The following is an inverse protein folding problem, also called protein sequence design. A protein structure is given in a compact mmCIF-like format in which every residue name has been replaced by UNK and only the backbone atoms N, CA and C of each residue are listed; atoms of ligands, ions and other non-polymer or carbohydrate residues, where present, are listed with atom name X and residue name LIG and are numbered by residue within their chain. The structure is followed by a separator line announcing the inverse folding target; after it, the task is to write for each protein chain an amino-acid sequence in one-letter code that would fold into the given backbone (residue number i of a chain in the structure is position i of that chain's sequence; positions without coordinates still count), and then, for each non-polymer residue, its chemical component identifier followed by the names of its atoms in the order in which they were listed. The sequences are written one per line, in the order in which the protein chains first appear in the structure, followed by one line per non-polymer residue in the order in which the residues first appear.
data_IF_297636924476
#
_entry.id   IF_297636924476
#
_cell.length_a   1.000
_cell.length_b   1.000
_cell.length_c   1.000
_cell.angle_alpha   90.00
_cell.angle_beta   90.00
_cell.angle_gamma   90.00
#
_symmetry.space_group_name_H-M   'P 1'
#
loop_
_entity.id
_entity.type
_entity.pdbx_description
1 polymer ?
#
# COMPACT_ATOMS: atom_id res chain seq x y z
N UNK A 1 20.79 -8.44 0.80
CA UNK A 1 19.55 -8.64 0.23
C UNK A 1 18.80 -6.89 0.74
N UNK A 2 18.69 -5.78 0.71
CA UNK A 2 18.24 -4.63 1.15
C UNK A 2 16.51 -5.02 0.88
N UNK A 3 15.90 -4.98 2.03
CA UNK A 3 14.56 -5.37 1.78
C UNK A 3 13.48 -4.02 2.26
N UNK A 4 13.36 -3.53 1.35
CA UNK A 4 12.28 -1.95 1.68
C UNK A 4 10.81 -2.74 1.37
N UNK A 5 10.19 -2.05 2.31
CA UNK A 5 8.72 -2.29 2.30
C UNK A 5 8.00 -0.98 2.33
N UNK A 6 6.81 -1.14 1.72
CA UNK A 6 5.85 0.21 1.85
C UNK A 6 4.73 0.19 2.45
N UNK A 7 4.61 1.06 4.04
CA UNK A 7 3.07 1.09 4.55
C UNK A 7 2.52 2.44 4.12
N UNK A 8 1.47 1.81 4.10
CA UNK A 8 0.42 3.05 3.32
C UNK A 8 -0.87 2.56 4.20
N UNK A 9 -1.59 3.92 4.87
CA UNK A 9 -3.00 3.73 5.61
C UNK A 9 -3.99 4.58 4.17
N UNK A 10 -5.15 3.91 4.04
CA UNK A 10 -6.13 3.97 3.28
C UNK A 10 -7.14 4.28 4.02
N UNK A 11 -7.90 5.82 3.83
CA UNK A 11 -8.89 6.31 4.51
C UNK A 11 -10.53 5.22 3.77
N UNK A 12 -11.14 5.39 4.42
CA UNK A 12 -13.19 4.89 4.39
C UNK A 12 -12.96 5.25 3.12
N UNK A 13 -13.02 6.32 2.17
CA UNK A 13 -13.39 6.70 0.63
C UNK A 13 -12.09 6.44 -0.19
N UNK A 14 -10.95 5.33 0.07
CA UNK A 14 -10.05 5.09 -0.79
C UNK A 14 -8.62 5.70 -1.18
N UNK A 15 -8.61 6.87 -0.12
CA UNK A 15 -7.62 7.94 -0.42
C UNK A 15 -6.59 7.75 0.39
N UNK A 16 -5.33 7.88 -0.40
CA UNK A 16 -4.09 6.73 0.80
C UNK A 16 -4.17 8.27 2.02
N UNK A 17 -3.98 8.52 3.02
CA UNK A 17 -3.47 9.67 4.06
C UNK A 17 -2.56 9.57 4.57
N UNK A 18 -2.30 8.48 4.52
CA UNK A 18 -0.06 8.25 5.05
C UNK A 18 0.45 7.15 4.07
N UNK A 19 1.47 7.92 3.61
CA UNK A 19 2.80 7.08 3.25
C UNK A 19 3.72 6.66 3.84
N UNK A 20 4.39 5.59 4.32
CA UNK A 20 5.93 5.32 4.68
C UNK A 20 6.84 4.17 3.81
N UNK A 21 7.67 4.46 3.38
CA UNK A 21 8.64 3.50 2.99
C UNK A 21 9.89 3.16 4.44
N UNK A 22 9.83 2.13 4.61
CA UNK A 22 10.67 1.30 5.32
C UNK A 22 11.47 0.67 4.87
N UNK A 23 13.32 0.94 5.14
CA UNK A 23 14.41 0.11 4.11
C UNK A 23 15.68 0.92 3.95
N UNK A 24 16.80 0.29 3.68
CA UNK A 24 17.98 0.66 3.19
C UNK A 24 17.85 1.75 2.40
N UNK A 25 17.20 0.93 1.35
CA UNK A 25 17.19 1.84 -0.17
C UNK A 25 16.60 3.31 -0.23
N UNK A 26 17.22 4.70 -1.02
CA UNK A 26 17.00 5.73 -0.81
C UNK A 26 15.16 5.69 -1.96
N UNK A 27 14.49 6.65 -1.65
CA UNK A 27 13.43 6.84 -2.00
C UNK A 27 13.55 7.28 -3.17
N UNK A 28 13.37 5.91 -4.50
CA UNK A 28 13.38 6.57 -6.00
C UNK A 28 11.35 6.98 -6.58
N UNK A 29 11.35 8.37 -7.16
CA UNK A 29 10.24 8.62 -7.34
C UNK A 29 9.53 7.60 -8.20
N UNK A 30 10.09 7.06 -9.06
CA UNK A 30 8.92 6.17 -9.67
C UNK A 30 8.69 4.83 -9.08
N UNK A 31 9.22 4.42 -7.76
CA UNK A 31 8.65 3.35 -7.18
C UNK A 31 7.45 3.81 -6.44
N UNK A 32 7.51 5.67 -6.15
CA UNK A 32 5.54 6.24 -5.82
C UNK A 32 4.68 5.96 -6.37
N UNK A 33 4.99 6.13 -7.33
CA UNK A 33 3.81 5.88 -8.60
C UNK A 33 3.23 4.31 -9.02
N UNK A 34 4.45 3.71 -8.69
CA UNK A 34 4.22 2.18 -8.83
C UNK A 34 3.66 1.76 -7.62
N UNK A 35 3.89 1.94 -6.13
CA UNK A 35 3.35 2.18 -4.69
C UNK A 35 1.88 2.67 -4.71
N UNK A 36 1.38 3.33 -4.98
CA UNK A 36 0.20 3.63 -5.38
C UNK A 36 -0.94 3.14 -6.60
N UNK A 37 -0.22 2.58 -7.55
CA UNK A 37 -0.89 1.61 -8.19
C UNK A 37 -1.14 0.20 -8.20
N UNK A 38 -0.07 -0.24 -7.05
CA UNK A 38 -0.07 -1.75 -6.58
C UNK A 38 -1.37 -1.45 -5.44
N UNK A 39 -1.69 -0.60 -4.38
CA UNK A 39 -2.40 -0.28 -3.41
C UNK A 39 -3.59 -0.01 -3.97
N UNK A 40 -3.88 0.98 -5.15
CA UNK A 40 -4.99 0.72 -5.76
C UNK A 40 -5.88 -0.41 -6.16
N UNK A 41 -5.19 -1.64 -6.90
CA UNK A 41 -5.19 -2.83 -7.19
C UNK A 41 -5.26 -3.81 -6.18
N UNK A 42 -4.61 -3.50 -4.82
CA UNK A 42 -4.86 -4.54 -3.86
C UNK A 42 -5.96 -4.22 -2.94
N UNK A 43 -6.67 -2.89 -2.89
CA UNK A 43 -7.72 -2.61 -2.39
C UNK A 43 -8.98 -3.29 -2.66
N UNK A 44 -8.93 -3.52 -3.94
CA UNK A 44 -10.36 -4.60 -4.66
C UNK A 44 -10.38 -5.70 -3.90
N UNK A 45 -9.00 -6.51 -3.90
CA UNK A 45 -9.55 -7.81 -3.04
C UNK A 45 -8.91 -7.91 -1.50
N UNK A 46 -8.65 -6.83 -1.00
CA UNK A 46 -8.86 -6.84 0.22
C UNK A 46 -10.27 -6.20 0.68
N UNK A 47 -11.04 -5.43 0.18
CA UNK A 47 -12.29 -5.47 0.23
C UNK A 47 -13.30 -6.50 0.05
N UNK A 48 -13.41 -7.55 -0.82
CA UNK A 48 -13.76 -8.85 -0.70
C UNK A 48 -13.71 -9.84 0.19
N UNK A 49 -12.30 -9.94 0.51
CA UNK A 49 -11.78 -10.80 1.43
C UNK A 49 -11.74 -10.21 3.11
N UNK A 50 -12.44 -9.07 3.14
CA UNK A 50 -12.62 -8.48 4.24
C UNK A 50 -14.17 -8.84 4.52
N UNK A 51 -14.69 -8.92 3.24
CA UNK A 51 -16.17 -9.57 3.66
C UNK A 51 -16.50 -10.95 4.07
N UNK A 52 -15.33 -11.57 3.84
CA UNK A 52 -15.41 -13.17 3.94
C UNK A 52 -14.42 -13.69 5.39
N UNK A 53 -13.66 -12.50 5.78
CA UNK A 53 -13.27 -12.95 6.85
C UNK A 53 -14.29 -12.26 7.92
N UNK A 54 -14.91 -12.98 8.38
CA UNK A 54 -15.89 -12.62 9.72
C UNK A 54 -14.74 -13.02 10.82
N UNK A 55 -14.20 -12.25 11.77
CA UNK A 55 -13.42 -12.63 13.00
C UNK A 55 -14.31 -13.00 13.83
#
# INVERSE_FOLDING_TARGET
MATTACFIIVSKNYIPIYEAEVGTLLKKEEAAQQHQFIIHAALDIVQDLAWTTSA
#
